data_IF_669081494344
#
_entry.id   IF_669081494344
#
_cell.length_a   1.000
_cell.length_b   1.000
_cell.length_c   1.000
_cell.angle_alpha   90.00
_cell.angle_beta   90.00
_cell.angle_gamma   90.00
#
_symmetry.space_group_name_H-M   'P 1'
#
loop_
_entity.id
_entity.type
_entity.pdbx_description
1 polymer ?
#
# COMPACT_ATOMS: atom_id res chain seq x y z
N UNK A 1 -4.15 -5.02 11.76
CA UNK A 1 -2.58 -5.00 11.11
C UNK A 1 -2.01 -6.17 10.21
N UNK A 2 -1.04 -6.22 9.27
CA UNK A 2 -0.74 -7.24 8.58
C UNK A 2 0.87 -6.63 8.63
N UNK A 3 1.34 -7.54 8.43
CA UNK A 3 3.09 -7.26 7.99
C UNK A 3 2.50 -6.99 6.29
N UNK A 4 1.84 -7.45 5.64
CA UNK A 4 1.52 -7.36 4.32
C UNK A 4 1.39 -5.49 4.03
N UNK A 5 0.38 -5.18 5.05
CA UNK A 5 -0.05 -3.82 4.53
C UNK A 5 1.51 -2.91 5.51
N UNK A 6 2.23 -2.89 6.08
CA UNK A 6 2.91 -2.23 6.52
C UNK A 6 4.43 -2.05 5.41
N UNK A 7 4.57 -3.16 4.87
CA UNK A 7 5.31 -3.21 3.39
C UNK A 7 4.40 -2.31 2.64
N UNK A 8 3.70 -2.43 1.98
CA UNK A 8 3.07 -1.25 1.29
C UNK A 8 3.07 -0.51 1.50
N UNK A 9 2.73 0.45 2.97
CA UNK A 9 3.26 1.90 3.27
C UNK A 9 4.09 2.15 3.57
N UNK A 10 5.79 0.83 3.54
CA UNK A 10 6.94 1.33 3.18
C UNK A 10 7.38 1.94 1.77
N UNK A 11 6.84 0.93 0.68
CA UNK A 11 6.66 1.35 -0.46
C UNK A 11 6.08 2.17 -1.11
N UNK A 12 4.98 2.70 -0.79
CA UNK A 12 4.39 4.06 -0.92
C UNK A 12 5.32 5.50 -0.60
N UNK A 13 6.02 5.04 0.33
CA UNK A 13 6.75 6.49 0.85
C UNK A 13 8.41 6.30 0.35
N UNK A 14 8.43 4.99 -0.17
CA UNK A 14 9.54 5.25 -1.38
C UNK A 14 9.29 5.69 -2.77
N UNK A 15 8.65 5.57 -2.87
CA UNK A 15 7.67 6.02 -4.58
C UNK A 15 7.20 7.28 -4.38
N UNK A 16 6.98 7.56 -3.66
CA UNK A 16 5.76 9.07 -3.08
C UNK A 16 4.56 9.04 -3.63
N UNK A 17 4.28 7.76 -3.94
CA UNK A 17 2.83 7.81 -5.40
C UNK A 17 2.31 6.27 -5.22
N UNK A 18 1.06 6.13 -4.96
CA UNK A 18 0.31 5.00 -4.68
C UNK A 18 0.13 4.14 -6.21
N UNK A 19 0.18 4.96 -7.07
CA UNK A 19 0.54 4.19 -8.31
C UNK A 19 1.71 4.01 -8.53
N UNK A 20 3.15 4.33 -8.36
CA UNK A 20 4.40 3.70 -8.48
C UNK A 20 4.69 2.40 -7.63
N UNK A 21 4.64 2.22 -6.66
CA UNK A 21 3.83 2.03 -5.07
C UNK A 21 3.61 0.35 -5.61
N UNK A 22 2.15 0.66 -6.85
CA UNK A 22 1.54 -0.24 -7.60
C UNK A 22 2.03 -1.27 -8.27
N UNK A 23 2.69 -0.42 -9.09
CA UNK A 23 3.48 -0.83 -10.27
C UNK A 23 4.54 -1.55 -10.08
N UNK A 24 5.90 -1.36 -8.85
CA UNK A 24 6.83 -1.97 -8.17
C UNK A 24 6.01 -3.00 -7.50
N UNK A 25 4.72 -3.04 -6.90
CA UNK A 25 4.47 -4.52 -6.04
C UNK A 25 3.67 -4.88 -7.32
N UNK A 26 3.65 -5.07 -8.39
CA UNK A 26 2.99 -5.95 -9.14
C UNK A 26 1.77 -5.95 -8.98
N UNK A 27 0.84 -5.11 -8.48
CA UNK A 27 -0.76 -5.30 -8.15
C UNK A 27 -1.17 -4.10 -8.86
N UNK A 28 -2.72 -4.24 -8.92
CA UNK A 28 -3.57 -3.30 -9.26
C UNK A 28 -3.94 -1.99 -8.29
N UNK A 29 -3.77 -0.83 -8.50
CA UNK A 29 -3.30 0.55 -7.24
C UNK A 29 -4.81 0.78 -6.88
N UNK A 30 -5.86 -0.24 -7.18
CA UNK A 30 -7.02 -0.40 -6.53
C UNK A 30 -6.89 -1.21 -5.18
N UNK A 31 -6.39 -1.94 -5.58
CA UNK A 31 -6.25 -3.14 -4.00
C UNK A 31 -5.30 -2.43 -3.36
N UNK A 32 -4.02 -1.82 -3.58
CA UNK A 32 -2.83 -1.13 -2.58
C UNK A 32 -4.12 -0.28 -1.71
N UNK A 33 -4.44 0.68 -2.52
CA UNK A 33 -5.65 1.46 -2.02
C UNK A 33 -6.30 0.87 -0.81
N UNK A 34 -6.99 -0.16 -1.12
CA UNK A 34 -7.78 -0.65 -0.39
C UNK A 34 -7.29 -1.54 1.16
N UNK A 35 -6.42 -2.29 0.79
CA UNK A 35 -5.10 -2.46 1.93
C UNK A 35 -4.45 -1.53 3.10
N UNK A 36 -4.32 -0.28 2.60
CA UNK A 36 -3.79 0.34 3.17
C UNK A 36 -5.04 1.47 4.17
N UNK A 37 -6.28 1.22 3.41
CA UNK A 37 -7.71 2.03 3.86
C UNK A 37 -8.22 1.09 5.46
N UNK A 38 -7.87 -0.37 4.36
CA UNK A 38 -7.95 -1.12 6.13
C UNK A 38 -7.24 -1.05 7.02
N UNK A 39 -6.03 -0.92 6.66
CA UNK A 39 -5.10 -0.55 7.85
C UNK A 39 -5.34 0.92 8.54
N UNK A 40 -5.92 1.93 7.91
CA UNK A 40 -6.00 3.11 8.77
C UNK A 40 -7.61 2.85 9.58
N UNK A 41 -8.12 2.04 9.07
CA UNK A 41 -9.33 1.79 10.09
C UNK A 41 -9.29 1.17 11.13
N UNK A 42 -7.92 0.24 11.48
CA UNK A 42 -7.70 -0.70 12.27
C UNK A 42 -7.05 -0.28 13.59
N UNK A 43 -6.74 1.65 13.22
CA UNK A 43 -5.97 2.12 14.02
C UNK A 43 -6.90 3.58 14.79
#
# INVERSE_FOLDING_TARGET
MTIQQCKYVLEILKMGSFNEAAKTLYIAQSSLSAAVKSLESEI
#
